data_IF_455970911319
#
_entry.id   IF_455970911319
#
_cell.length_a   1.000
_cell.length_b   1.000
_cell.length_c   1.000
_cell.angle_alpha   90.00
_cell.angle_beta   90.00
_cell.angle_gamma   90.00
#
_symmetry.space_group_name_H-M   'P 1'
#
loop_
_entity.id
_entity.type
_entity.pdbx_description
1 polymer ?
#
# COMPACT_ATOMS: atom_id res chain seq x y z
N UNK A 1 -5.39 -7.73 -32.91
CA UNK A 1 -5.45 -6.28 -31.37
C UNK A 1 -4.65 -7.58 -29.89
N UNK A 2 -3.92 -7.11 -29.35
CA UNK A 2 -3.49 -7.84 -28.00
C UNK A 2 -4.64 -7.58 -27.08
N UNK A 3 -4.72 -8.79 -26.26
CA UNK A 3 -5.83 -9.01 -25.34
C UNK A 3 -5.43 -8.58 -23.74
N UNK A 4 -5.21 -7.84 -22.84
CA UNK A 4 -4.82 -7.50 -21.89
C UNK A 4 -5.94 -8.42 -20.64
N UNK A 5 -5.26 -9.31 -19.71
CA UNK A 5 -6.18 -9.64 -18.54
C UNK A 5 -6.38 -8.82 -17.74
N UNK A 6 -7.55 -8.29 -17.23
CA UNK A 6 -7.51 -7.94 -16.29
C UNK A 6 -7.86 -8.29 -14.73
N UNK A 7 -7.21 -7.77 -13.63
CA UNK A 7 -7.84 -8.31 -12.31
C UNK A 7 -8.21 -7.38 -11.52
N UNK A 8 -9.43 -7.61 -10.57
CA UNK A 8 -9.73 -6.66 -9.20
C UNK A 8 -9.02 -7.44 -7.78
N UNK A 9 -8.13 -6.75 -7.23
CA UNK A 9 -8.14 -6.95 -6.39
C UNK A 9 -8.79 -6.80 -5.25
N UNK A 10 -8.77 -7.42 -4.39
CA UNK A 10 -9.75 -7.83 -3.00
C UNK A 10 -9.13 -8.39 -1.99
N UNK A 11 -8.22 -7.02 -0.94
CA UNK A 11 -7.90 -6.74 0.31
C UNK A 11 -8.24 -7.81 1.43
N UNK A 12 -9.45 -8.53 1.05
CA UNK A 12 -9.73 -8.97 2.31
C UNK A 12 -10.02 -11.20 1.76
N UNK A 13 -9.56 -11.47 0.98
CA UNK A 13 -9.25 -12.36 0.35
C UNK A 13 -7.84 -13.07 1.15
N UNK A 14 -8.03 -13.97 1.90
CA UNK A 14 -6.65 -14.14 3.24
C UNK A 14 -5.68 -15.05 2.57
N UNK A 15 -6.50 -15.99 1.85
CA UNK A 15 -5.10 -16.75 0.55
C UNK A 15 -4.76 -16.43 -0.57
N UNK A 16 -4.79 -14.81 -1.06
CA UNK A 16 -4.24 -14.32 -2.47
C UNK A 16 -3.21 -13.03 -2.42
N UNK A 17 -2.88 -13.42 -0.83
CA UNK A 17 -1.75 -12.12 -0.82
C UNK A 17 -0.34 -12.96 -0.21
N UNK A 18 0.85 -12.70 -0.30
CA UNK A 18 2.09 -12.86 0.03
C UNK A 18 2.18 -12.17 1.24
N UNK A 19 2.67 -12.93 2.42
CA UNK A 19 3.53 -12.17 3.78
C UNK A 19 4.41 -11.74 3.60
N UNK A 20 5.01 -10.64 4.23
CA UNK A 20 6.40 -10.42 3.80
C UNK A 20 6.98 -10.20 5.53
N UNK A 21 5.94 -10.57 6.77
CA UNK A 21 6.43 -10.31 8.00
C UNK A 21 5.77 -9.15 8.32
N UNK A 22 7.04 -8.20 9.12
CA UNK A 22 6.73 -6.73 9.85
C UNK A 22 7.71 -5.86 9.53
N UNK A 23 7.61 -4.57 9.39
CA UNK A 23 8.31 -3.43 9.73
C UNK A 23 9.09 -3.37 10.55
N UNK A 24 10.00 -3.37 10.30
CA UNK A 24 11.66 -3.01 11.23
C UNK A 24 11.49 -2.25 12.87
N UNK A 25 10.75 -0.81 12.22
CA UNK A 25 10.85 0.35 12.94
C UNK A 25 8.85 0.16 13.86
N UNK A 26 8.22 0.08 12.92
CA UNK A 26 6.74 0.51 13.72
C UNK A 26 5.80 -0.85 13.69
N UNK A 27 6.54 -2.09 13.62
CA UNK A 27 5.73 -3.50 13.45
C UNK A 27 4.58 -3.58 12.72
N UNK A 28 4.33 -2.78 11.53
CA UNK A 28 3.51 -2.94 10.84
C UNK A 28 3.49 -4.35 9.96
N UNK A 29 2.33 -4.85 9.98
CA UNK A 29 2.19 -6.37 9.08
C UNK A 29 2.42 -6.17 7.89
N UNK A 30 3.15 -6.96 6.87
CA UNK A 30 3.06 -6.03 5.39
C UNK A 30 2.84 -7.51 5.15
N UNK A 31 2.02 -7.38 3.53
CA UNK A 31 1.01 -8.52 3.26
C UNK A 31 0.29 -7.73 2.24
N UNK A 32 1.10 -8.34 0.67
CA UNK A 32 1.07 -7.90 -0.50
C UNK A 32 0.52 -8.44 -1.81
N UNK A 33 -0.57 -8.78 -2.51
CA UNK A 33 -1.25 -9.33 -3.55
C UNK A 33 -0.31 -9.94 -4.42
N UNK A 34 -0.28 -11.34 -4.28
CA UNK A 34 0.63 -12.50 -4.82
C UNK A 34 0.66 -12.28 -6.28
N UNK A 35 -0.30 -11.73 -7.16
CA UNK A 35 0.37 -11.46 -8.45
C UNK A 35 1.09 -10.19 -9.17
N UNK A 36 1.12 -9.40 -7.70
CA UNK A 36 1.86 -8.22 -7.89
C UNK A 36 2.92 -8.36 -7.15
N UNK A 37 3.33 -9.23 -6.12
CA UNK A 37 4.41 -9.61 -5.17
C UNK A 37 5.11 -10.80 -6.28
N UNK A 38 5.10 -11.39 -7.05
CA UNK A 38 5.56 -12.14 -7.47
C UNK A 38 5.74 -12.21 -9.09
N UNK A 39 5.09 -11.03 -9.96
CA UNK A 39 5.58 -11.02 -11.07
C UNK A 39 7.52 -10.39 -11.26
N UNK A 40 7.65 -10.86 -12.57
CA UNK A 40 8.94 -10.88 -12.74
C UNK A 40 9.37 -9.19 -12.89
N UNK A 41 8.30 -8.03 -13.43
CA UNK A 41 8.53 -7.15 -13.65
C UNK A 41 6.92 -6.24 -12.92
N UNK A 42 7.36 -5.41 -11.93
CA UNK A 42 5.62 -4.98 -11.39
C UNK A 42 6.04 -2.91 -12.30
N UNK A 43 4.87 -2.21 -12.93
CA UNK A 43 4.52 -1.44 -13.18
C UNK A 43 3.51 -0.89 -12.43
N UNK A 44 3.80 0.25 -11.64
CA UNK A 44 2.45 0.91 -10.68
C UNK A 44 2.25 2.00 -11.26
N UNK A 45 0.98 2.61 -11.72
CA UNK A 45 0.48 3.90 -12.13
C UNK A 45 -0.48 4.43 -11.51
N UNK A 46 -0.69 6.01 -11.67
CA UNK A 46 -1.31 6.84 -10.86
C UNK A 46 -1.32 8.27 -10.55
N UNK A 47 -2.69 8.74 -10.42
CA UNK A 47 -2.08 10.04 -10.11
C UNK A 47 -1.88 10.85 -8.94
N UNK A 48 -0.90 11.91 -9.02
CA UNK A 48 -0.38 12.53 -7.77
C UNK A 48 -0.70 13.62 -7.39
N UNK A 49 -1.38 13.84 -5.99
CA UNK A 49 -2.14 15.48 -5.58
C UNK A 49 -1.87 14.91 -4.42
N UNK A 50 -2.16 16.28 -3.76
CA UNK A 50 -1.84 15.89 -1.81
C UNK A 50 -3.13 15.12 -1.54
N UNK A 51 -2.24 14.87 0.09
CA UNK A 51 -3.23 13.86 0.75
C UNK A 51 -3.03 13.92 2.16
N UNK A 52 -4.39 14.05 2.79
CA UNK A 52 -4.56 14.74 4.18
C UNK A 52 -3.95 14.15 4.91
N UNK A 53 -3.44 12.70 5.24
CA UNK A 53 -2.73 11.95 6.09
C UNK A 53 -1.64 11.16 5.75
N UNK A 54 -1.25 11.42 4.27
CA UNK A 54 -0.04 10.64 3.73
C UNK A 54 0.64 11.48 2.61
N UNK A 55 0.79 13.23 2.95
CA UNK A 55 1.11 14.25 1.94
C UNK A 55 1.02 14.04 0.59
N UNK A 56 1.67 13.23 -0.05
CA UNK A 56 1.00 12.88 -1.80
C UNK A 56 0.17 11.80 -2.03
N UNK A 57 -0.43 11.27 -3.32
CA UNK A 57 -0.69 9.74 -4.03
C UNK A 57 -0.22 9.80 -4.68
N UNK A 58 -0.17 9.05 -5.18
CA UNK A 58 0.59 7.86 -6.18
C UNK A 58 1.61 7.73 -5.57
N UNK A 59 3.20 6.88 -6.49
CA UNK A 59 4.03 6.03 -5.88
C UNK A 59 3.81 4.95 -5.39
N UNK A 60 4.03 5.10 -4.21
CA UNK A 60 3.98 4.09 -3.32
C UNK A 60 2.63 3.58 -2.85
N UNK A 61 2.34 4.37 -2.73
CA UNK A 61 0.83 4.61 -2.37
C UNK A 61 -0.42 3.65 -3.41
N UNK A 62 0.06 3.03 -4.95
CA UNK A 62 -0.51 2.38 -5.27
C UNK A 62 -0.50 0.83 -5.23
N UNK A 63 0.84 0.82 -4.51
CA UNK A 63 1.28 -0.61 -3.29
C UNK A 63 0.58 -0.50 -2.51
N UNK A 64 0.71 0.47 -1.13
CA UNK A 64 0.00 0.09 0.21
C UNK A 64 -0.63 1.47 0.23
N UNK A 65 -1.80 1.84 0.07
CA UNK A 65 -2.65 0.20 0.04
C UNK A 65 -3.40 0.07 -1.16
N UNK A 66 -2.82 0.26 -2.12
CA UNK A 66 -3.65 0.05 -3.73
C UNK A 66 -3.77 -1.63 -3.72
N UNK A 67 -2.83 -2.72 -3.36
CA UNK A 67 -3.03 -3.59 -3.71
C UNK A 67 -2.38 -4.89 -2.55
N UNK A 68 -2.50 -3.63 -0.97
CA UNK A 68 -2.46 -4.72 0.27
C UNK A 68 -3.76 -5.28 1.08
N UNK A 69 -3.29 -6.54 1.52
CA UNK A 69 -4.41 -7.12 2.33
C UNK A 69 -5.00 -6.11 3.67
N UNK A 70 -6.46 -6.69 4.03
CA UNK A 70 -6.81 -5.47 4.85
C UNK A 70 -6.33 -5.59 6.36
N UNK A 71 -5.46 -6.30 6.63
CA UNK A 71 -4.88 -5.96 8.25
C UNK A 71 -3.72 -5.01 7.97
N UNK A 72 -2.80 -5.17 6.74
CA UNK A 72 -1.74 -4.11 6.43
C UNK A 72 -2.18 -2.55 6.54
N UNK A 73 -3.69 -2.35 5.68
CA UNK A 73 -4.06 -1.09 5.12
C UNK A 73 -4.66 -0.89 6.59
N UNK A 74 -5.23 -1.55 7.57
CA UNK A 74 -6.07 -0.96 8.58
C UNK A 74 -4.83 -0.94 9.61
N UNK A 75 -3.99 -0.91 9.79
CA UNK A 75 -2.86 -1.00 10.82
C UNK A 75 -2.49 0.39 10.85
N UNK A 76 -1.82 0.63 9.21
CA UNK A 76 -1.32 2.07 8.86
C UNK A 76 -2.53 3.58 8.93
N UNK A 77 -3.97 2.72 8.73
CA UNK A 77 -5.11 4.02 8.96
C UNK A 77 -5.39 3.88 10.49
N UNK A 78 -4.67 3.58 10.90
CA UNK A 78 -5.16 3.32 12.53
C UNK A 78 -4.70 4.69 13.47
N UNK A 79 -5.83 5.18 14.02
CA UNK A 79 -5.58 6.13 15.04
C UNK A 79 -3.98 6.54 15.31
N UNK A 80 -3.37 5.78 16.12
CA UNK A 80 -2.02 5.57 16.24
C UNK A 80 -1.07 6.18 15.37
N UNK A 81 -1.31 5.86 13.77
CA UNK A 81 -0.86 6.15 12.53
C UNK A 81 -1.14 7.72 12.43
N UNK A 82 -2.58 7.88 12.31
CA UNK A 82 -3.15 9.31 12.22
C UNK A 82 -2.45 10.50 12.88
N UNK A 83 -2.35 9.94 14.10
CA UNK A 83 -2.07 10.80 15.11
C UNK A 83 -0.27 11.09 15.18
N UNK A 84 0.40 10.89 14.10
CA UNK A 84 1.74 10.89 14.13
C UNK A 84 1.79 12.80 13.45
N UNK A 85 2.74 13.40 13.83
CA UNK A 85 3.08 14.58 13.62
C UNK A 85 3.15 15.21 12.19
N UNK A 86 3.57 13.78 11.65
CA UNK A 86 3.82 13.92 9.89
C UNK A 86 2.73 13.12 9.51
N UNK A 87 1.66 13.08 9.63
CA UNK A 87 0.44 12.63 8.99
C UNK A 87 -0.29 14.09 8.74
N UNK A 88 -0.10 14.51 7.88
CA UNK A 88 -0.63 15.95 7.33
C UNK A 88 -0.49 15.74 5.61
N UNK A 89 -0.72 17.07 5.01
CA UNK A 89 -0.67 17.38 3.36
C UNK A 89 0.35 17.85 3.07
N UNK A 90 1.34 17.67 4.14
CA UNK A 90 2.81 18.15 3.86
C UNK A 90 4.12 17.68 3.67
N UNK A 91 3.84 16.24 4.16
CA UNK A 91 4.47 15.24 4.78
C UNK A 91 5.08 14.42 3.34
N UNK A 92 6.34 14.46 2.57
CA UNK A 92 7.00 14.09 1.76
C UNK A 92 8.15 13.17 2.45
N UNK A 93 8.64 11.91 2.08
CA UNK A 93 9.27 11.01 2.94
C UNK A 93 9.05 10.72 4.46
N UNK A 94 8.14 9.99 4.31
CA UNK A 94 7.43 9.23 5.91
C UNK A 94 8.33 8.08 5.85
N UNK A 95 9.74 7.90 5.50
CA UNK A 95 10.50 6.43 5.12
C UNK A 95 10.64 6.16 6.61
N UNK A 96 9.94 4.50 6.77
CA UNK A 96 10.15 3.72 8.04
C UNK A 96 11.04 4.10 9.42
#
# INVERSE_FOLDING_TARGET
MARIATRLHCARDEDAHVDFGFTSTRHTPVKLDRLFAEADLRIATGLVEPHFMAGWSGGSKVIAPGVAHHETIRTFHSARFMSLPKSDFTAVDQTT
#
